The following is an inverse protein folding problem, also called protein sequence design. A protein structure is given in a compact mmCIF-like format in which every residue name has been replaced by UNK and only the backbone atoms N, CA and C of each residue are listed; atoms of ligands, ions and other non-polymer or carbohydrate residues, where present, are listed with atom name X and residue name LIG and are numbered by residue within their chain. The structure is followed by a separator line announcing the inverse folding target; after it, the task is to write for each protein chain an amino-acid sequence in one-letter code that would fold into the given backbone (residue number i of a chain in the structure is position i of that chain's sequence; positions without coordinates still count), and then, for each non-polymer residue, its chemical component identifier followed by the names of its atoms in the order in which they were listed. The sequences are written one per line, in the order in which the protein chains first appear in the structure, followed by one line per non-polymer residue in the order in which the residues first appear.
data_IF_306885839452
#
_entry.id   IF_306885839452
#
_cell.length_a   1.000
_cell.length_b   1.000
_cell.length_c   1.000
_cell.angle_alpha   90.00
_cell.angle_beta   90.00
_cell.angle_gamma   90.00
#
_symmetry.space_group_name_H-M   'P 1'
#
loop_
_entity.id
_entity.type
_entity.pdbx_description
1 polymer ?
#
# COMPACT_ATOMS: atom_id res chain seq x y z
N UNK A 1 45.81 103.67 2.43
CA UNK A 1 46.04 104.02 1.08
C UNK A 1 47.06 103.11 0.50
N UNK A 2 46.64 102.03 -0.13
CA UNK A 2 45.21 101.87 -1.21
C UNK A 2 44.77 100.49 -1.25
N UNK A 3 43.65 99.98 -1.94
CA UNK A 3 42.60 99.87 -2.59
C UNK A 3 41.69 99.30 -1.77
N UNK A 4 40.06 99.37 -1.69
CA UNK A 4 39.17 98.72 -0.64
C UNK A 4 38.62 98.59 -2.54
N UNK A 5 38.46 96.73 -2.41
CA UNK A 5 37.72 96.32 -3.05
C UNK A 5 36.03 95.52 -2.67
N UNK A 6 35.10 97.10 -2.84
CA UNK A 6 33.67 97.10 -2.22
C UNK A 6 32.60 95.98 -3.22
N UNK A 7 31.93 95.46 -2.43
CA UNK A 7 30.72 95.06 -3.31
C UNK A 7 30.41 94.29 -4.35
N UNK A 8 29.84 93.34 -5.01
CA UNK A 8 28.10 93.22 -4.37
C UNK A 8 27.82 92.02 -4.17
N UNK A 9 27.55 91.90 -3.40
CA UNK A 9 25.99 90.28 -3.24
C UNK A 9 24.62 91.23 -3.88
N UNK A 10 24.60 90.28 -4.75
CA UNK A 10 23.51 90.05 -5.41
C UNK A 10 23.53 88.76 -6.30
N UNK A 11 22.59 88.12 -6.31
CA UNK A 11 21.74 87.31 -6.70
C UNK A 11 21.97 85.58 -6.22
N UNK A 12 21.50 85.29 -5.14
CA UNK A 12 20.61 84.07 -5.46
C UNK A 12 19.79 84.17 -6.72
N UNK A 13 19.33 82.56 -6.84
CA UNK A 13 18.89 81.77 -8.25
C UNK A 13 20.13 80.97 -8.64
N UNK A 14 19.81 79.55 -8.56
CA UNK A 14 18.61 78.44 -8.39
C UNK A 14 19.28 77.06 -8.40
N UNK A 15 18.42 76.51 -7.58
CA UNK A 15 18.59 74.99 -7.42
C UNK A 15 18.78 74.65 -8.58
N UNK A 16 19.39 73.12 -8.96
CA UNK A 16 19.16 72.42 -9.72
C UNK A 16 18.34 71.57 -10.38
N UNK A 17 17.20 71.30 -11.22
CA UNK A 17 16.04 70.89 -11.61
C UNK A 17 15.74 69.31 -10.77
N UNK A 18 14.72 69.37 -10.49
CA UNK A 18 14.57 68.42 -10.08
C UNK A 18 13.85 67.15 -11.12
N UNK A 19 14.53 66.13 -11.46
CA UNK A 19 14.03 65.07 -12.49
C UNK A 19 13.32 63.73 -11.95
N UNK A 20 11.90 64.56 -12.74
CA UNK A 20 10.74 63.31 -12.52
C UNK A 20 11.16 61.87 -12.80
N UNK A 21 10.50 61.43 -12.05
CA UNK A 21 10.18 59.50 -12.07
C UNK A 21 11.16 58.39 -12.77
N UNK A 22 11.73 58.19 -11.83
CA UNK A 22 11.86 56.25 -11.84
C UNK A 22 11.01 55.57 -10.99
N UNK A 23 9.71 55.38 -11.59
CA UNK A 23 9.01 53.71 -11.13
C UNK A 23 9.70 53.14 -10.35
N UNK A 24 8.38 53.44 -8.83
CA UNK A 24 8.78 52.79 -8.39
C UNK A 24 8.00 51.05 -8.63
N UNK A 25 9.06 50.30 -8.84
CA UNK A 25 8.61 48.59 -8.85
C UNK A 25 8.93 47.79 -7.88
N UNK A 26 7.44 47.77 -7.12
CA UNK A 26 7.72 46.77 -5.91
C UNK A 26 8.18 45.01 -6.46
N UNK A 27 9.56 44.83 -5.42
CA UNK A 27 9.47 43.40 -6.29
C UNK A 27 8.62 42.50 -5.85
N UNK A 28 7.70 41.75 -6.83
CA UNK A 28 6.88 40.72 -6.89
C UNK A 28 6.99 40.13 -5.41
N UNK A 29 6.21 39.65 -4.76
CA UNK A 29 6.28 38.74 -3.88
C UNK A 29 5.64 37.51 -4.45
N UNK A 30 6.84 36.53 -4.70
CA UNK A 30 6.71 35.31 -4.74
C UNK A 30 6.24 34.35 -4.37
N UNK A 31 5.67 34.10 -3.40
CA UNK A 31 5.34 32.69 -2.43
C UNK A 31 5.12 31.79 -3.88
N UNK A 32 5.90 31.14 -4.01
CA UNK A 32 6.05 29.75 -4.67
C UNK A 32 6.75 28.45 -3.83
N UNK A 33 5.70 28.43 -3.19
CA UNK A 33 5.12 27.04 -2.56
C UNK A 33 6.29 25.92 -2.01
N UNK A 34 6.25 25.41 -0.55
CA UNK A 34 6.90 24.07 -0.13
C UNK A 34 6.16 22.88 -0.80
N UNK A 35 6.87 22.29 -1.65
CA UNK A 35 6.08 20.94 -2.94
C UNK A 35 6.96 19.80 -2.43
N UNK A 36 7.71 19.79 -1.11
CA UNK A 36 8.53 18.76 -1.02
C UNK A 36 7.83 17.70 0.12
N UNK A 37 6.74 18.07 -0.09
CA UNK A 37 5.85 16.92 1.03
C UNK A 37 5.47 15.84 0.66
N UNK A 38 5.31 15.53 -0.50
CA UNK A 38 4.30 14.71 -1.78
C UNK A 38 5.47 13.50 -1.63
N UNK A 39 6.76 13.49 -1.90
CA UNK A 39 7.96 12.54 -1.92
C UNK A 39 7.49 11.57 -0.68
N UNK A 40 7.71 11.96 0.64
CA UNK A 40 7.76 10.48 1.55
C UNK A 40 6.54 9.88 1.25
N UNK A 41 5.45 10.52 1.30
CA UNK A 41 4.06 9.38 0.83
C UNK A 41 4.30 8.47 -0.03
N UNK A 42 4.78 9.01 -1.28
CA UNK A 42 5.09 8.13 -2.77
C UNK A 42 5.99 7.25 -2.09
N UNK A 43 7.23 7.49 -0.95
CA UNK A 43 7.93 6.59 -0.60
C UNK A 43 7.44 5.37 0.01
N UNK A 44 6.38 5.40 1.01
CA UNK A 44 5.64 5.32 1.85
C UNK A 44 5.07 3.89 1.11
N UNK A 45 4.59 4.75 0.30
CA UNK A 45 3.15 3.80 -0.71
C UNK A 45 4.12 2.97 -1.35
N UNK A 46 5.58 2.86 -1.83
CA UNK A 46 6.46 2.18 -2.74
C UNK A 46 6.87 1.25 -1.44
N UNK A 47 6.70 1.64 -0.36
CA UNK A 47 7.50 0.59 0.35
C UNK A 47 6.24 -0.42 0.87
N UNK A 48 4.74 0.12 1.17
CA UNK A 48 3.71 -0.87 1.28
C UNK A 48 3.30 -1.77 -0.10
N UNK A 49 3.49 -1.19 -1.30
CA UNK A 49 3.29 -2.20 -2.07
C UNK A 49 4.72 -3.13 -2.01
N UNK A 50 5.83 -2.93 -1.72
CA UNK A 50 6.92 -3.96 -1.76
C UNK A 50 6.63 -4.97 -0.86
N UNK A 51 5.71 -4.39 0.42
CA UNK A 51 5.39 -5.14 1.62
C UNK A 51 4.48 -6.60 1.72
N UNK A 52 2.75 -5.52 0.48
CA UNK A 52 1.78 -6.32 -0.26
C UNK A 52 2.66 -7.45 -1.31
N UNK A 53 3.57 -7.17 -1.75
CA UNK A 53 4.07 -7.70 -2.75
C UNK A 53 4.87 -9.00 -2.32
N UNK A 54 5.83 -8.78 -1.58
CA UNK A 54 6.78 -9.93 -0.82
C UNK A 54 5.94 -10.28 0.14
N UNK A 55 4.85 -10.03 0.37
CA UNK A 55 4.12 -11.06 1.84
C UNK A 55 3.35 -12.12 0.03
N UNK A 56 2.46 -11.41 -0.58
CA UNK A 56 1.68 -12.10 -1.48
C UNK A 56 2.66 -13.99 -2.03
N UNK A 57 4.04 -13.22 -2.40
CA UNK A 57 5.53 -13.77 -3.07
C UNK A 57 5.72 -15.15 -1.35
N UNK A 58 5.69 -14.49 -0.52
CA UNK A 58 5.90 -15.74 0.84
C UNK A 58 4.45 -16.23 1.05
N UNK A 59 3.09 -16.03 0.43
CA UNK A 59 2.11 -16.88 0.60
C UNK A 59 2.06 -17.66 -0.53
N UNK A 60 2.27 -17.21 -1.76
CA UNK A 60 2.48 -18.45 -2.80
C UNK A 60 3.77 -19.45 -2.70
N UNK A 61 4.35 -19.28 -1.76
CA UNK A 61 5.86 -19.96 -1.70
C UNK A 61 5.54 -21.39 -1.55
N UNK A 62 6.40 -22.52 -2.10
CA UNK A 62 6.66 -23.85 -1.51
C UNK A 62 6.32 -23.99 -0.85
N UNK A 63 6.47 -23.82 0.05
CA UNK A 63 7.26 -24.20 1.80
C UNK A 63 5.41 -24.30 2.35
N UNK A 64 4.23 -23.64 1.51
CA UNK A 64 2.76 -23.64 1.72
C UNK A 64 2.38 -24.68 0.50
N UNK A 65 2.75 -25.54 0.07
CA UNK A 65 2.45 -26.34 -0.92
C UNK A 65 1.60 -27.70 -0.30
N UNK A 66 0.82 -28.05 -0.66
CA UNK A 66 0.00 -29.06 0.41
C UNK A 66 0.47 -31.01 -0.29
N UNK A 67 1.40 -31.06 1.22
CA UNK A 67 2.37 -32.32 1.05
C UNK A 67 1.88 -33.44 0.96
N UNK A 68 0.82 -33.52 2.36
CA UNK A 68 -0.62 -34.59 2.55
C UNK A 68 -1.73 -34.25 3.58
N UNK A 69 -2.80 -35.27 3.19
CA UNK A 69 -4.22 -35.19 3.01
C UNK A 69 -4.71 -35.76 4.01
N UNK A 70 -5.12 -35.69 5.29
CA UNK A 70 -5.64 -36.56 6.40
C UNK A 70 -6.64 -36.10 6.74
N UNK A 71 -7.48 -37.36 5.96
CA UNK A 71 -8.73 -37.74 6.16
C UNK A 71 -9.61 -38.62 7.61
N UNK A 72 -10.29 -38.03 8.45
CA UNK A 72 -10.61 -38.83 9.37
C UNK A 72 -12.31 -38.64 9.66
N UNK A 73 -12.86 -39.57 10.34
CA UNK A 73 -14.46 -39.18 10.61
C UNK A 73 -14.98 -39.91 9.66
N UNK A 74 -14.67 -40.96 8.37
CA UNK A 74 -15.46 -41.06 7.72
C UNK A 74 -15.72 -42.58 7.72
N UNK A 75 -16.92 -43.19 7.64
CA UNK A 75 -17.68 -44.50 7.99
C UNK A 75 -18.09 -45.03 6.48
N UNK A 76 -18.70 -44.68 6.10
CA UNK A 76 -20.03 -44.65 4.73
C UNK A 76 -18.52 -43.78 3.81
N UNK A 77 -18.06 -42.84 3.49
CA UNK A 77 -16.65 -42.45 2.46
C UNK A 77 -15.66 -42.91 2.34
N UNK A 78 -15.33 -43.36 1.29
CA UNK A 78 -13.18 -43.62 1.32
C UNK A 78 -12.91 -42.28 1.82
N UNK A 79 -11.69 -42.58 2.11
CA UNK A 79 -11.09 -41.42 2.18
C UNK A 79 -10.56 -40.82 0.71
N UNK A 80 -10.90 -41.65 -0.51
CA UNK A 80 -10.09 -41.16 -1.90
C UNK A 80 -12.20 -40.36 -2.38
N UNK A 81 -12.56 -40.66 -2.57
CA UNK A 81 -14.03 -39.88 -2.48
C UNK A 81 -13.85 -38.74 -1.65
N UNK A 82 -13.88 -38.45 -0.20
CA UNK A 82 -13.68 -37.81 0.35
C UNK A 82 -12.89 -36.21 -0.28
N UNK A 83 -11.37 -37.21 -0.77
CA UNK A 83 -10.86 -36.26 -1.32
C UNK A 83 -11.23 -35.11 -2.85
N UNK A 84 -11.73 -36.36 -3.46
CA UNK A 84 -12.41 -36.14 -4.63
C UNK A 84 -12.95 -35.05 -4.65
N UNK A 85 -13.86 -34.90 -3.50
CA UNK A 85 -15.51 -34.07 -3.65
C UNK A 85 -14.84 -32.66 -2.83
N UNK A 86 -13.72 -32.86 -2.53
CA UNK A 86 -13.23 -31.05 -1.68
C UNK A 86 -12.44 -30.35 -2.99
N UNK A 87 -12.23 -31.28 -4.34
CA UNK A 87 -11.18 -31.14 -5.21
C UNK A 87 -9.49 -30.50 -4.30
N UNK A 88 -9.35 -30.66 -3.79
CA UNK A 88 -7.65 -30.77 -3.11
C UNK A 88 -6.80 -31.68 -3.63
N UNK A 89 -5.99 -30.99 -4.71
CA UNK A 89 -4.86 -31.44 -4.92
C UNK A 89 -3.81 -31.79 -4.12
N UNK A 90 -2.53 -32.45 -3.69
CA UNK A 90 -1.29 -32.78 -3.47
C UNK A 90 -0.60 -31.73 -4.42
N UNK A 91 0.12 -30.75 -3.72
CA UNK A 91 1.33 -30.01 -4.52
C UNK A 91 0.72 -29.09 -4.93
N UNK A 92 -0.50 -28.28 -4.87
CA UNK A 92 -0.99 -26.94 -5.25
C UNK A 92 -0.42 -26.22 -3.52
N UNK A 93 -0.73 -24.94 -3.98
CA UNK A 93 -0.67 -23.99 -2.37
C UNK A 93 -1.93 -24.20 -1.60
N UNK A 94 -1.38 -24.12 -0.53
CA UNK A 94 -2.79 -24.23 0.58
C UNK A 94 -3.30 -23.18 0.83
N UNK A 95 -3.31 -21.75 0.44
CA UNK A 95 -3.62 -20.51 0.36
C UNK A 95 -4.80 -20.36 -1.20
N UNK A 96 -4.59 -21.45 -2.11
CA UNK A 96 -5.02 -21.19 -3.41
C UNK A 96 -6.76 -21.03 -3.20
N UNK A 97 -7.01 -22.23 -2.58
CA UNK A 97 -8.81 -23.06 -2.59
C UNK A 97 -8.60 -22.32 -0.97
N UNK A 98 -10.28 -21.94 -1.55
CA UNK A 98 -10.93 -21.40 0.20
C UNK A 98 -11.52 -22.95 0.45
N UNK A 99 -11.33 -22.68 2.47
CA UNK A 99 -11.60 -24.05 2.94
C UNK A 99 -13.03 -23.99 3.26
N UNK A 100 -13.73 -22.60 3.13
CA UNK A 100 -15.21 -22.57 3.58
C UNK A 100 -15.90 -22.68 2.70
N UNK A 101 -15.66 -22.37 1.25
CA UNK A 101 -16.19 -22.84 0.01
C UNK A 101 -16.12 -24.70 -0.33
N UNK A 102 -15.13 -25.30 0.23
CA UNK A 102 -14.77 -26.58 0.46
C UNK A 102 -15.81 -27.21 0.97
N UNK A 103 -15.91 -26.46 2.48
CA UNK A 103 -17.07 -27.16 3.74
C UNK A 103 -18.33 -27.22 3.28
N UNK A 104 -18.35 -25.93 2.97
CA UNK A 104 -19.77 -25.78 2.42
C UNK A 104 -20.58 -26.62 1.51
N UNK A 105 -19.77 -26.60 0.16
CA UNK A 105 -19.81 -27.72 -0.70
C UNK A 105 -19.84 -29.12 -0.02
N UNK A 106 -19.41 -29.42 0.73
CA UNK A 106 -19.25 -30.91 1.55
C UNK A 106 -20.74 -31.16 2.31
N UNK A 107 -21.03 -29.97 3.20
CA UNK A 107 -22.62 -29.75 3.73
C UNK A 107 -23.76 -29.89 3.02
N UNK A 108 -23.73 -29.51 1.94
CA UNK A 108 -24.32 -29.50 0.72
C UNK A 108 -24.83 -31.27 0.96
N UNK A 109 -23.83 -32.13 1.16
CA UNK A 109 -24.04 -33.51 0.71
C UNK A 109 -25.23 -34.08 1.87
N UNK A 110 -25.87 -34.72 2.25
CA UNK A 110 -26.52 -35.13 2.80
C UNK A 110 -26.49 -36.02 3.68
N UNK A 111 -25.77 -36.91 3.75
CA UNK A 111 -24.63 -37.98 4.27
C UNK A 111 -23.70 -36.77 5.07
N UNK A 112 -23.18 -36.06 5.50
CA UNK A 112 -22.50 -35.04 5.88
C UNK A 112 -23.36 -34.13 7.22
N UNK A 113 -22.56 -34.37 8.15
CA UNK A 113 -23.39 -33.55 9.12
C UNK A 113 -22.96 -32.35 9.52
N UNK A 114 -21.02 -32.63 9.63
CA UNK A 114 -20.40 -31.46 10.14
C UNK A 114 -18.68 -31.75 9.34
N UNK A 115 -18.49 -30.69 8.88
CA UNK A 115 -16.92 -30.77 8.02
C UNK A 115 -16.12 -29.45 8.97
N UNK A 116 -15.04 -30.22 9.65
CA UNK A 116 -13.93 -29.19 10.09
C UNK A 116 -12.55 -29.57 9.45
N UNK A 117 -12.24 -28.92 8.61
CA UNK A 117 -10.95 -28.49 7.76
C UNK A 117 -9.87 -27.62 8.68
N UNK A 118 -8.55 -28.34 8.82
CA UNK A 118 -7.31 -27.60 9.36
C UNK A 118 -6.43 -27.47 8.59
N UNK A 119 -6.17 -26.28 8.09
CA UNK A 119 -4.30 -26.44 7.65
C UNK A 119 -3.61 -26.25 8.45
N UNK A 120 -2.36 -27.39 8.02
CA UNK A 120 -1.50 -27.58 9.37
C UNK A 120 -0.46 -26.63 8.74
N UNK A 121 0.64 -26.21 9.37
CA UNK A 121 1.68 -25.54 9.27
C UNK A 121 3.01 -27.16 8.99
N UNK A 122 3.30 -27.02 8.09
CA UNK A 122 4.20 -28.22 7.30
C UNK A 122 3.07 -28.45 6.20
N UNK A 123 2.36 -28.00 5.57
CA UNK A 123 2.03 -28.47 4.49
C UNK A 123 0.85 -29.35 4.26
N UNK A 124 0.47 -29.80 5.60
CA UNK A 124 -1.09 -30.67 5.94
C UNK A 124 -2.26 -30.49 6.03
N UNK A 125 -2.93 -30.78 5.45
CA UNK A 125 -4.78 -30.77 5.03
C UNK A 125 -5.15 -31.77 6.03
N UNK A 126 -5.60 -31.46 7.42
CA UNK A 126 -6.32 -32.04 8.06
C UNK A 126 -7.96 -32.14 8.03
N UNK A 127 -8.64 -33.35 7.15
CA UNK A 127 -10.24 -32.86 7.00
C UNK A 127 -10.54 -33.87 8.20
N UNK A 128 -11.95 -33.45 9.17
CA UNK A 128 -12.59 -34.31 9.71
C UNK A 128 -13.65 -33.96 9.69
N UNK A 129 -14.77 -34.83 9.35
CA UNK A 129 -15.92 -35.18 8.55
C UNK A 129 -16.92 -36.22 9.86
N UNK A 130 -17.96 -35.28 9.85
CA UNK A 130 -18.75 -36.16 10.70
C UNK A 130 -20.26 -36.75 9.59
N UNK A 131 -20.05 -37.98 9.68
CA UNK A 131 -21.50 -38.13 9.18
C UNK A 131 -22.99 -38.78 9.48
N UNK A 132 -24.05 -38.33 8.94
CA UNK A 132 -25.24 -38.66 9.30
C UNK A 132 -25.50 -40.39 9.11
N UNK A 133 -25.17 -41.38 9.70
CA UNK A 133 -25.18 -42.88 10.04
C UNK A 133 -26.74 -42.95 10.20
#
# INVERSE_FOLDING_TARGET
MDEIKEYTDTDTIELPPQTLETTYRPAASGKKKKKRKKKRYFLKFCIFCLLCAGGYYFLTSEYFNITSIDVSGNEYYTRSQLIQMTGIKTGKNTFEFDIFQIRDKLLEDPYIKNVKIRRIPMGTVRINVTERV
#
